data_IF_030790935593
#
_entry.id   IF_030790935593
#
_cell.length_a   1.000
_cell.length_b   1.000
_cell.length_c   1.000
_cell.angle_alpha   90.00
_cell.angle_beta   90.00
_cell.angle_gamma   90.00
#
_symmetry.space_group_name_H-M   'P 1'
#
loop_
_entity.id
_entity.type
_entity.pdbx_description
1 polymer ?
#
# COMPACT_ATOMS: atom_id res chain seq x y z
N UNK A 1 -25.44 -0.40 -10.07
CA UNK A 1 -25.84 -1.02 -10.58
C UNK A 1 -26.21 0.40 -12.30
N UNK A 2 -25.09 0.01 -13.06
CA UNK A 2 -25.10 0.94 -14.31
C UNK A 2 -26.28 0.96 -15.02
N UNK A 3 -26.89 -0.35 -14.81
CA UNK A 3 -28.00 -0.77 -15.60
C UNK A 3 -29.27 0.01 -15.52
N UNK A 4 -29.41 0.98 -14.06
CA UNK A 4 -30.32 1.22 -13.43
C UNK A 4 -30.53 3.08 -13.82
N UNK A 5 -29.80 3.45 -14.44
CA UNK A 5 -28.99 5.08 -14.41
C UNK A 5 -29.95 5.44 -16.07
N UNK A 6 -30.48 6.37 -16.23
CA UNK A 6 -30.57 6.76 -17.47
C UNK A 6 -29.81 7.69 -18.53
N UNK A 7 -29.70 8.00 -19.84
CA UNK A 7 -28.92 8.24 -20.32
C UNK A 7 -28.19 9.72 -19.99
N UNK A 8 -29.48 10.88 -19.49
CA UNK A 8 -29.24 12.15 -18.95
C UNK A 8 -28.70 11.81 -17.82
N UNK A 9 -28.96 10.76 -16.78
CA UNK A 9 -28.38 10.63 -15.41
C UNK A 9 -26.96 10.60 -15.27
N UNK A 10 -26.18 9.67 -16.32
CA UNK A 10 -25.02 9.47 -16.43
C UNK A 10 -24.47 10.74 -17.06
N UNK A 11 -24.96 10.94 -17.95
CA UNK A 11 -24.27 12.62 -18.43
C UNK A 11 -24.24 13.96 -17.42
N UNK A 12 -25.39 13.80 -16.98
CA UNK A 12 -25.09 14.92 -15.53
C UNK A 12 -24.03 14.29 -14.55
N UNK A 13 -23.71 12.80 -14.42
CA UNK A 13 -22.71 12.77 -13.44
C UNK A 13 -21.17 12.78 -13.87
N UNK A 14 -20.99 12.39 -15.60
CA UNK A 14 -20.23 12.96 -16.27
C UNK A 14 -19.77 14.75 -16.07
N UNK A 15 -20.51 15.37 -16.24
CA UNK A 15 -20.45 16.74 -16.65
C UNK A 15 -20.29 17.30 -15.27
N UNK A 16 -20.20 16.60 -13.98
CA UNK A 16 -20.27 17.28 -12.76
C UNK A 16 -18.80 16.78 -12.26
N UNK A 17 -18.55 15.47 -12.90
CA UNK A 17 -16.66 14.83 -12.95
C UNK A 17 -15.98 16.02 -13.16
N UNK A 18 -16.09 16.19 -14.52
CA UNK A 18 -15.70 17.41 -15.65
C UNK A 18 -15.37 18.71 -15.00
N UNK A 19 -16.42 19.39 -14.57
CA UNK A 19 -16.64 20.49 -13.90
C UNK A 19 -15.58 20.77 -12.31
N UNK A 20 -16.08 19.67 -11.60
CA UNK A 20 -15.89 19.56 -10.18
C UNK A 20 -14.76 18.92 -10.06
N UNK A 21 -13.87 17.70 -10.42
CA UNK A 21 -12.57 16.54 -10.10
C UNK A 21 -11.81 16.87 -11.37
N UNK A 22 -12.05 16.91 -12.05
CA UNK A 22 -11.04 17.04 -13.27
C UNK A 22 -9.79 18.44 -12.98
N UNK A 23 -10.51 19.26 -13.07
CA UNK A 23 -9.68 20.12 -12.82
C UNK A 23 -8.61 20.21 -11.60
N UNK A 24 -8.99 19.65 -10.57
CA UNK A 24 -7.91 19.31 -9.58
C UNK A 24 -7.07 18.39 -9.09
N UNK A 25 -7.61 16.99 -10.59
CA UNK A 25 -6.77 15.95 -10.50
C UNK A 25 -5.40 16.50 -11.27
N UNK A 26 -5.14 17.60 -11.77
CA UNK A 26 -3.70 18.18 -12.00
C UNK A 26 -3.08 19.07 -11.73
N UNK A 27 -3.52 19.66 -10.47
CA UNK A 27 -3.46 20.73 -9.76
C UNK A 27 -2.06 20.36 -8.59
N UNK A 28 -1.28 20.97 -9.42
CA UNK A 28 0.16 20.37 -8.17
C UNK A 28 -0.10 20.46 -6.70
N UNK A 29 -0.83 21.47 -6.31
CA UNK A 29 -1.26 20.93 -4.50
C UNK A 29 -2.15 19.93 -4.24
N UNK A 30 -2.46 18.79 -5.03
CA UNK A 30 -3.22 17.48 -5.15
C UNK A 30 -2.29 16.48 -5.44
N UNK A 31 -1.40 16.63 -6.40
CA UNK A 31 0.10 16.24 -7.12
C UNK A 31 0.22 14.86 -6.42
N UNK A 32 -0.15 13.53 -6.34
CA UNK A 32 -0.20 12.29 -5.55
C UNK A 32 -0.84 12.17 -4.83
N UNK A 33 -2.15 12.71 -4.50
CA UNK A 33 -3.22 12.65 -3.33
C UNK A 33 -4.05 11.26 -4.46
N UNK A 34 -4.06 10.34 -3.72
CA UNK A 34 -5.50 9.40 -4.45
C UNK A 34 -6.70 9.99 -3.88
N UNK A 35 -7.02 10.86 -5.03
CA UNK A 35 -8.45 11.06 -4.78
C UNK A 35 -9.88 10.43 -4.97
N UNK A 36 -9.22 9.20 -5.74
CA UNK A 36 -10.14 8.25 -5.77
C UNK A 36 -10.24 7.59 -4.63
N UNK A 37 -9.52 7.27 -3.83
CA UNK A 37 -9.22 6.62 -2.21
C UNK A 37 -10.17 7.62 -1.45
N UNK A 38 -9.86 9.04 -1.80
CA UNK A 38 -10.33 10.20 -0.95
C UNK A 38 -11.93 10.04 -0.84
N UNK A 39 -12.28 9.93 -2.03
CA UNK A 39 -14.15 9.51 -2.69
C UNK A 39 -14.45 8.60 -2.03
N UNK A 40 -14.02 7.64 -2.20
CA UNK A 40 -14.42 6.06 -1.92
C UNK A 40 -14.29 5.98 -0.20
N UNK A 41 -13.46 6.53 0.39
CA UNK A 41 -13.55 6.48 1.75
C UNK A 41 -14.55 7.49 2.45
N UNK A 42 -14.50 8.60 1.97
CA UNK A 42 -15.78 9.89 2.03
C UNK A 42 -17.05 9.21 1.58
N UNK A 43 -16.99 8.78 0.24
CA UNK A 43 -18.81 7.87 0.00
C UNK A 43 -19.07 6.72 0.37
N UNK A 44 -18.25 6.01 1.08
CA UNK A 44 -18.64 4.53 1.91
C UNK A 44 -19.02 4.84 2.94
N UNK A 45 -18.52 5.86 3.65
CA UNK A 45 -18.86 6.59 5.03
C UNK A 45 -20.65 6.47 4.76
N UNK A 46 -21.12 7.36 4.00
CA UNK A 46 -22.36 7.60 3.81
C UNK A 46 -23.28 6.66 3.42
N UNK A 47 -23.11 5.70 2.76
CA UNK A 47 -23.61 4.76 2.08
C UNK A 47 -23.62 3.56 2.83
N UNK A 48 -23.19 3.57 4.10
CA UNK A 48 -23.32 2.23 5.35
C UNK A 48 -22.90 0.94 5.35
N UNK A 49 -22.09 0.27 4.23
CA UNK A 49 -21.98 -1.31 3.76
C UNK A 49 -20.86 -1.04 2.99
N UNK A 50 -19.35 -0.49 3.69
CA UNK A 50 -18.31 -1.02 3.67
C UNK A 50 -18.22 -2.52 3.92
N UNK A 51 -17.29 -3.60 2.90
CA UNK A 51 -16.98 -4.43 2.75
C UNK A 51 -16.14 -4.73 4.29
N UNK A 52 -16.16 -5.44 5.52
CA UNK A 52 -15.30 -4.66 6.62
C UNK A 52 -14.18 -5.44 6.31
N UNK A 53 -13.41 -6.27 4.99
CA UNK A 53 -12.38 -6.43 5.18
C UNK A 53 -11.35 -5.76 3.79
N UNK A 54 -12.18 -4.78 3.14
CA UNK A 54 -11.19 -3.43 2.61
C UNK A 54 -10.76 -2.46 3.28
N UNK A 55 -9.48 -2.49 3.84
CA UNK A 55 -8.85 -1.43 5.00
C UNK A 55 -8.25 -0.18 4.06
N UNK A 56 -8.55 0.62 3.49
CA UNK A 56 -8.09 1.32 2.64
C UNK A 56 -6.44 2.08 3.25
N UNK A 57 -5.73 1.74 2.83
CA UNK A 57 -4.15 2.66 3.16
C UNK A 57 -4.35 4.39 2.96
N UNK A 58 -4.24 4.60 4.14
CA UNK A 58 -3.88 6.05 3.88
C UNK A 58 -3.21 6.81 3.42
N UNK A 59 -3.28 7.78 2.19
CA UNK A 59 -2.28 8.31 1.62
C UNK A 59 -0.60 8.82 2.48
N UNK A 60 -1.04 9.53 3.17
CA UNK A 60 0.18 9.84 4.17
C UNK A 60 0.89 8.66 4.31
N UNK A 61 0.63 6.99 5.01
CA UNK A 61 0.98 6.34 5.15
C UNK A 61 1.87 5.58 4.04
N UNK A 62 1.48 5.48 2.81
CA UNK A 62 1.81 5.37 1.40
C UNK A 62 2.80 6.28 0.80
N UNK A 63 3.33 7.52 1.09
CA UNK A 63 3.99 8.35 1.45
C UNK A 63 5.17 8.46 1.90
N UNK A 64 5.07 8.02 3.33
CA UNK A 64 6.10 7.82 4.20
C UNK A 64 7.20 6.19 3.83
N UNK A 65 6.32 5.22 3.92
CA UNK A 65 6.81 4.17 3.38
C UNK A 65 7.19 3.79 1.72
N UNK A 66 6.47 4.93 0.84
CA UNK A 66 7.46 5.18 -0.52
C UNK A 66 8.82 5.49 -0.47
N UNK A 67 8.82 6.53 0.61
CA UNK A 67 10.30 7.75 0.61
C UNK A 67 11.11 6.67 1.72
N UNK A 68 10.31 5.89 2.53
CA UNK A 68 11.79 5.29 3.49
C UNK A 68 12.26 3.76 2.78
N UNK A 69 11.65 3.54 1.51
CA UNK A 69 12.49 2.70 1.15
C UNK A 69 13.37 3.50 -0.36
N UNK A 70 12.88 4.23 -0.50
CA UNK A 70 13.77 5.46 -1.52
C UNK A 70 12.62 5.38 -2.87
N UNK A 71 11.73 4.84 -3.34
CA UNK A 71 11.35 5.15 -4.39
C UNK A 71 11.69 6.35 -5.58
N UNK A 72 12.17 5.78 -6.38
CA UNK A 72 13.00 7.05 -7.29
C UNK A 72 12.62 6.79 -9.01
N UNK A 73 12.95 7.53 -9.97
CA UNK A 73 13.10 7.32 -11.28
C UNK A 73 13.43 5.81 -11.92
N UNK A 74 14.44 5.02 -11.12
CA UNK A 74 15.05 4.29 -11.57
C UNK A 74 13.84 2.94 -10.95
N UNK A 75 13.17 3.17 -10.10
CA UNK A 75 12.29 2.37 -9.29
C UNK A 75 11.40 1.48 -9.79
N UNK A 76 11.29 -0.11 -10.06
CA UNK A 76 10.57 -0.34 -10.84
C UNK A 76 9.38 -1.66 -9.46
N UNK A 77 8.50 -0.75 -9.09
CA UNK A 77 7.56 -0.86 -7.85
C UNK A 77 6.70 -2.11 -8.66
N UNK A 78 5.87 -2.88 -6.95
CA UNK A 78 5.02 -3.44 -7.41
C UNK A 78 4.30 -3.66 -6.26
N UNK A 79 2.81 -3.71 -6.27
CA UNK A 79 1.80 -3.70 -4.98
C UNK A 79 1.38 -5.15 -5.34
N UNK A 80 1.31 -6.36 -5.06
CA UNK A 80 0.76 -7.15 -5.27
C UNK A 80 -0.67 -7.92 -4.72
N UNK A 81 -1.22 -6.76 -3.90
CA UNK A 81 -2.23 -7.11 -2.93
C UNK A 81 -2.74 -5.46 -3.22
N UNK A 82 -3.32 -4.91 -4.93
CA UNK A 82 -3.03 -3.16 -4.83
C UNK A 82 -4.22 -2.35 -4.27
N UNK A 83 -5.52 -3.28 -4.22
CA UNK A 83 -6.78 -2.95 -3.47
C UNK A 83 -7.41 -1.52 -4.81
N UNK A 84 -7.18 -0.49 -4.36
CA UNK A 84 -7.46 1.22 -4.71
C UNK A 84 -6.23 1.06 -5.14
N UNK A 85 -5.17 0.87 -5.23
CA UNK A 85 -4.07 1.50 -6.30
C UNK A 85 -3.28 2.64 -5.24
N UNK A 86 -3.59 3.05 -4.06
CA UNK A 86 -2.83 4.04 -3.35
C UNK A 86 -1.59 3.90 -3.17
N UNK A 87 -0.80 2.62 -2.92
CA UNK A 87 0.79 2.57 -3.43
C UNK A 87 1.41 3.18 -4.69
N UNK A 88 0.44 2.45 -5.66
CA UNK A 88 0.85 2.67 -7.02
C UNK A 88 1.08 4.22 -7.96
N UNK A 89 -0.25 4.74 -7.01
CA UNK A 89 -0.51 6.24 -7.72
C UNK A 89 0.90 6.99 -6.85
N UNK A 90 0.73 6.97 -5.47
CA UNK A 90 2.06 7.58 -4.16
C UNK A 90 3.38 7.04 -5.10
N UNK A 91 3.72 6.10 -5.57
CA UNK A 91 5.46 5.45 -6.22
C UNK A 91 5.38 5.87 -7.21
N UNK A 92 4.25 5.97 -8.30
CA UNK A 92 4.32 7.08 -9.79
C UNK A 92 4.77 8.35 -9.28
N UNK A 93 3.68 9.04 -8.40
CA UNK A 93 4.33 10.30 -8.31
C UNK A 93 5.46 10.50 -7.73
N UNK A 94 5.99 9.66 -6.56
CA UNK A 94 7.53 10.14 -5.95
C UNK A 94 8.54 9.75 -7.06
N UNK A 95 8.12 8.67 -8.26
CA UNK A 95 9.29 8.26 -8.72
C UNK A 95 9.17 9.62 -10.44
N UNK A 96 8.45 10.07 -10.52
CA UNK A 96 7.83 10.91 -11.33
C UNK A 96 8.58 12.29 -10.78
N UNK A 97 8.26 13.09 -9.55
CA UNK A 97 8.76 13.70 -9.08
C UNK A 97 10.65 13.95 -9.06
N UNK A 98 11.45 12.92 -8.96
CA UNK A 98 12.69 12.52 -9.47
C UNK A 98 13.10 12.63 -11.03
N UNK A 99 12.18 12.24 -11.79
CA UNK A 99 12.11 12.69 -13.30
C UNK A 99 12.91 13.91 -13.93
N UNK A 100 14.09 14.22 -14.52
CA UNK A 100 14.09 15.51 -15.35
C UNK A 100 13.51 15.67 -16.43
N UNK A 101 13.46 14.76 -17.28
CA UNK A 101 12.55 14.82 -18.56
C UNK A 101 11.83 14.41 -18.63
N UNK A 102 10.39 14.43 -19.56
CA UNK A 102 9.12 14.19 -20.04
C UNK A 102 8.99 12.52 -20.40
N UNK A 103 10.47 12.18 -21.47
CA UNK A 103 10.76 10.92 -21.37
C UNK A 103 10.72 9.66 -20.58
N UNK A 104 11.08 10.79 -19.37
CA UNK A 104 11.66 9.72 -18.14
C UNK A 104 10.24 9.42 -17.19
N UNK A 105 9.35 10.36 -17.35
CA UNK A 105 7.96 10.44 -17.09
C UNK A 105 6.81 9.74 -17.39
N UNK A 106 6.84 9.57 -18.75
CA UNK A 106 6.56 8.06 -20.02
C UNK A 106 6.95 6.87 -19.21
N UNK A 107 8.45 6.42 -19.25
CA UNK A 107 8.73 5.45 -18.83
C UNK A 107 8.25 5.00 -17.73
N UNK A 108 8.53 6.00 -16.75
CA UNK A 108 7.73 5.42 -15.19
C UNK A 108 6.10 5.03 -15.22
N UNK A 109 5.81 5.86 -16.07
CA UNK A 109 4.15 5.79 -16.19
C UNK A 109 4.15 4.37 -17.30
N UNK A 110 4.48 4.06 -17.73
CA UNK A 110 4.36 2.93 -18.97
C UNK A 110 5.04 1.47 -18.28
N UNK A 111 6.67 1.67 -17.92
CA UNK A 111 6.91 0.83 -17.67
C UNK A 111 7.49 0.25 -16.50
N UNK A 112 6.97 0.91 -15.21
CA UNK A 112 7.99 0.75 -14.40
C UNK A 112 6.66 0.60 -12.95
N UNK A 113 5.39 1.10 -12.70
CA UNK A 113 4.36 0.80 -12.18
C UNK A 113 3.71 -0.55 -11.90
N UNK A 114 3.88 -1.36 -11.12
CA UNK A 114 3.05 -2.85 -11.42
C UNK A 114 2.11 -3.22 -10.28
N UNK A 115 0.66 -3.94 -10.82
CA UNK A 115 0.03 -3.61 -9.10
C UNK A 115 -0.35 -5.31 -9.92
N UNK A 116 -1.17 -6.49 -8.71
CA UNK A 116 -2.18 -7.57 -9.05
C UNK A 116 -3.07 -7.04 -7.90
N UNK A 117 -4.58 -7.22 -8.40
CA UNK A 117 -6.00 -7.45 -7.55
C UNK A 117 -6.81 -8.38 -7.68
N UNK A 118 -6.77 -8.94 -6.60
CA UNK A 118 -8.03 -10.11 -7.03
C UNK A 118 -9.29 -10.11 -6.87
N UNK A 119 -9.74 -9.26 -6.38
CA UNK A 119 -10.93 -8.81 -6.49
C UNK A 119 -11.99 -8.18 -7.90
N UNK A 120 -12.61 -8.37 -8.39
CA UNK A 120 -12.73 -7.63 -9.34
C UNK A 120 -13.19 -5.97 -9.81
N UNK A 121 -14.12 -5.70 -8.40
CA UNK A 121 -14.44 -4.15 -8.13
C UNK A 121 -12.74 -3.23 -7.35
N UNK A 122 -12.51 -3.74 -6.66
CA UNK A 122 -10.78 -3.39 -6.32
C UNK A 122 -10.05 -3.31 -8.01
N UNK A 123 -10.19 -4.19 -8.33
CA UNK A 123 -9.47 -4.14 -10.09
C UNK A 123 -9.59 -2.93 -10.55
N UNK A 124 -11.06 -2.83 -10.92
CA UNK A 124 -11.82 -1.84 -11.46
C UNK A 124 -11.62 -0.62 -10.64
N UNK A 125 -11.71 -0.20 -9.58
CA UNK A 125 -10.75 1.00 -8.85
C UNK A 125 -9.67 1.03 -9.61
N UNK A 126 -8.55 0.19 -8.88
CA UNK A 126 -7.57 0.71 -9.17
C UNK A 126 -6.77 1.04 -10.78
N UNK A 127 -7.12 0.35 -11.36
CA UNK A 127 -7.07 0.29 -13.24
C UNK A 127 -7.82 1.74 -13.08
N UNK A 128 -9.04 2.55 -12.92
CA UNK A 128 -9.39 3.77 -12.77
C UNK A 128 -8.62 4.86 -12.40
N UNK A 129 -8.17 4.71 -10.66
CA UNK A 129 -7.43 5.40 -10.23
C UNK A 129 -5.99 5.44 -10.79
N UNK A 130 -5.14 4.39 -11.75
CA UNK A 130 -4.20 4.84 -12.02
C UNK A 130 -4.07 5.67 -13.31
N UNK A 131 -5.74 5.01 -14.61
CA UNK A 131 -5.80 6.34 -15.48
C UNK A 131 -5.90 7.49 -15.15
N UNK A 132 -6.76 7.93 -14.04
CA UNK A 132 -6.95 9.35 -13.87
C UNK A 132 -5.37 10.18 -12.79
N UNK A 133 -5.23 9.32 -12.61
CA UNK A 133 -3.22 10.02 -12.44
C UNK A 133 -2.46 10.37 -13.92
N UNK A 134 -3.27 9.43 -14.52
CA UNK A 134 -1.98 9.63 -15.96
C UNK A 134 -0.89 8.86 -16.73
N UNK A 135 -1.90 7.71 -15.70
CA UNK A 135 -0.91 6.09 -16.25
C UNK A 135 -2.14 5.71 -17.34
N UNK A 136 -1.77 6.37 -18.99
CA UNK A 136 -2.43 5.28 -19.83
C UNK A 136 -2.20 4.36 -20.56
N UNK A 137 -0.98 3.59 -20.04
CA UNK A 137 -1.20 2.38 -19.79
C UNK A 137 -0.77 0.93 -18.74
N UNK A 138 -1.78 0.49 -17.32
CA UNK A 138 -1.53 0.34 -16.68
C UNK A 138 -0.96 -1.15 -16.54
N UNK A 139 0.26 -1.38 -15.52
CA UNK A 139 0.25 -2.47 -15.37
C UNK A 139 -0.24 -3.74 -14.34
N UNK A 140 -1.85 -2.72 -14.27
CA UNK A 140 -2.38 -3.41 -13.11
C UNK A 140 -2.80 -5.05 -13.99
N UNK A 141 -3.27 -5.84 -13.29
CA UNK A 141 -3.50 -7.39 -13.36
C UNK A 141 -4.28 -8.09 -12.40
N UNK A 142 -6.14 -7.98 -13.18
CA UNK A 142 -7.09 -9.12 -12.15
C UNK A 142 -6.10 -10.23 -12.32
N UNK A 143 -5.69 -10.71 -11.18
CA UNK A 143 -5.19 -12.20 -10.82
C UNK A 143 -5.37 -12.48 -9.20
N UNK A 144 -4.75 -13.53 -9.16
CA UNK A 144 -4.46 -14.28 -7.52
C UNK A 144 -3.05 -14.08 -7.62
N UNK A 145 -2.26 -13.16 -7.16
CA UNK A 145 -0.69 -12.96 -7.00
C UNK A 145 0.24 -13.90 -7.20
N UNK A 146 -0.26 -15.50 -6.11
CA UNK A 146 -0.34 -16.68 -6.58
C UNK A 146 0.17 -17.13 -7.33
N UNK A 147 -0.55 -16.76 -8.57
CA UNK A 147 -0.47 -17.06 -9.94
C UNK A 147 0.56 -16.53 -10.96
N UNK A 148 0.97 -15.58 -10.41
CA UNK A 148 1.85 -14.55 -11.19
C UNK A 148 3.70 -14.69 -11.09
N UNK A 149 3.75 -15.79 -10.37
CA UNK A 149 5.19 -15.88 -10.30
C UNK A 149 6.38 -15.27 -11.42
N UNK A 150 6.15 -15.94 -12.30
CA UNK A 150 6.80 -15.73 -13.92
C UNK A 150 6.52 -14.45 -14.24
N UNK A 151 5.59 -13.63 -13.98
CA UNK A 151 4.95 -12.43 -14.72
C UNK A 151 6.06 -11.40 -13.45
N UNK A 152 6.04 -11.99 -11.98
CA UNK A 152 6.70 -10.74 -11.22
C UNK A 152 8.02 -11.00 -11.94
N UNK A 153 8.57 -11.98 -11.63
CA UNK A 153 9.76 -12.66 -12.16
C UNK A 153 10.82 -11.96 -13.33
N UNK A 154 9.67 -11.46 -14.74
CA UNK A 154 10.02 -10.89 -15.52
C UNK A 154 9.82 -9.75 -16.12
N UNK A 155 9.59 -8.96 -14.71
CA UNK A 155 9.35 -7.32 -14.40
C UNK A 155 10.35 -6.99 -13.89
N UNK A 156 11.38 -7.50 -13.34
CA UNK A 156 12.48 -6.85 -12.80
C UNK A 156 12.16 -6.27 -11.70
N UNK A 157 11.77 -6.80 -10.80
CA UNK A 157 11.08 -5.51 -9.14
C UNK A 157 12.15 -4.77 -8.71
N UNK A 158 12.17 -3.95 -8.16
CA UNK A 158 13.42 -3.73 -7.07
C UNK A 158 12.85 -2.98 -5.91
N UNK A 159 11.70 -2.63 -5.62
CA UNK A 159 10.73 -2.31 -4.93
C UNK A 159 9.26 -3.31 -4.07
N UNK A 160 9.04 -3.80 -3.66
CA UNK A 160 7.64 -3.79 -2.96
C UNK A 160 6.69 -2.99 -1.67
N UNK A 161 5.57 -2.19 -2.02
CA UNK A 161 4.98 -1.44 -1.58
C UNK A 161 3.75 -2.88 -1.58
N UNK A 162 3.39 -3.04 -0.29
CA UNK A 162 2.33 -4.06 0.00
C UNK A 162 1.10 -3.39 1.33
N UNK A 163 0.13 -3.64 1.06
CA UNK A 163 -0.70 -3.57 2.22
C UNK A 163 -1.76 -5.72 2.12
N UNK A 164 -1.56 -6.48 2.31
CA UNK A 164 -1.75 -7.78 2.07
C UNK A 164 -2.89 -7.68 3.11
N UNK A 165 -4.50 -8.63 2.79
CA UNK A 165 -5.74 -8.94 3.70
C UNK A 165 -4.94 -9.60 5.42
N UNK A 166 -5.13 -9.38 5.72
CA UNK A 166 -4.81 -9.88 7.40
C UNK A 166 -5.73 -11.57 8.02
N UNK A 167 -7.05 -11.33 7.23
CA UNK A 167 -8.04 -11.99 7.48
C UNK A 167 -8.22 -12.69 6.06
N UNK A 168 -7.15 -12.84 5.34
CA UNK A 168 -7.43 -13.73 4.08
C UNK A 168 -8.36 -15.21 4.05
N UNK A 169 -9.41 -15.02 3.65
CA UNK A 169 -9.94 -16.70 3.57
C UNK A 169 -9.65 -17.85 2.59
N UNK A 170 -9.35 -19.32 3.01
CA UNK A 170 -8.60 -20.07 2.00
C UNK A 170 -8.54 -20.01 0.35
N UNK A 171 -9.37 -19.03 0.41
CA UNK A 171 -9.60 -19.32 -1.46
C UNK A 171 -8.57 -18.14 -1.87
N UNK A 172 -8.27 -16.82 -1.16
CA UNK A 172 -7.06 -16.38 -1.44
C UNK A 172 -5.75 -16.33 -1.17
N UNK A 173 -5.85 -17.33 -0.58
CA UNK A 173 -4.18 -17.47 0.04
C UNK A 173 -3.88 -18.23 -1.19
N UNK A 174 -2.24 -18.95 -0.80
CA UNK A 174 -1.73 -20.04 -2.00
C UNK A 174 -2.36 -21.16 -1.43
N UNK A 175 -2.88 -22.13 -1.93
CA UNK A 175 -3.29 -23.00 -2.73
C UNK A 175 -2.36 -24.36 -1.51
N UNK A 176 -1.24 -24.35 -2.00
CA UNK A 176 -0.05 -25.22 -1.28
C UNK A 176 -0.05 -24.66 0.42
N UNK A 177 -0.01 -23.71 0.85
CA UNK A 177 -0.22 -22.91 2.10
C UNK A 177 -1.38 -23.80 2.75
N UNK A 178 -2.32 -23.64 1.96
CA UNK A 178 -3.53 -24.09 2.74
C UNK A 178 -4.23 -25.20 2.90
N UNK A 179 -3.93 -26.28 2.04
CA UNK A 179 -3.61 -27.56 2.03
C UNK A 179 -3.44 -28.53 3.42
N UNK A 180 -2.73 -27.43 4.53
CA UNK A 180 -2.32 -28.02 5.35
C UNK A 180 -3.77 -27.41 6.40
N UNK A 181 -4.67 -26.60 6.10
CA UNK A 181 -5.94 -26.30 6.66
C UNK A 181 -6.06 -27.06 7.93
N UNK A 182 -6.86 -27.02 9.22
CA UNK A 182 -8.11 -28.19 8.87
C UNK A 182 -9.11 -27.21 9.32
N UNK A 183 -10.31 -27.97 9.21
CA UNK A 183 -11.68 -27.14 8.76
C UNK A 183 -12.04 -25.96 9.56
N UNK A 184 -11.41 -25.93 10.83
CA UNK A 184 -11.57 -25.39 11.38
C UNK A 184 -10.93 -23.45 11.13
N UNK A 185 -10.03 -23.60 10.19
CA UNK A 185 -9.30 -22.62 10.26
C UNK A 185 -10.02 -21.81 8.92
N UNK A 186 -10.67 -20.82 9.13
CA UNK A 186 -11.29 -20.09 8.53
C UNK A 186 -10.67 -18.49 7.65
N UNK A 187 -9.72 -18.40 7.88
CA UNK A 187 -8.77 -16.83 7.69
C UNK A 187 -7.72 -17.50 7.80
N UNK A 188 -6.75 -16.76 7.63
CA UNK A 188 -4.83 -16.71 7.26
C UNK A 188 -4.37 -16.72 8.73
N UNK A 189 -3.89 -17.65 9.12
CA UNK A 189 -3.01 -17.65 11.11
C UNK A 189 -2.03 -16.87 10.46
N UNK A 190 -1.12 -16.49 10.09
CA UNK A 190 -0.23 -15.92 9.93
C UNK A 190 -0.19 -14.63 9.17
N UNK A 191 -1.18 -13.85 9.83
CA UNK A 191 -2.02 -12.49 9.44
C UNK A 191 -1.07 -11.77 8.54
N UNK A 192 -0.89 -12.25 7.14
CA UNK A 192 -0.77 -11.64 6.28
C UNK A 192 0.73 -12.08 5.82
N UNK A 193 1.30 -12.62 6.56
CA UNK A 193 2.86 -12.86 6.79
C UNK A 193 3.39 -14.11 5.55
N UNK A 194 2.51 -14.65 4.82
CA UNK A 194 2.92 -15.96 3.92
C UNK A 194 2.49 -15.34 2.74
N UNK A 195 1.87 -14.01 2.78
CA UNK A 195 1.52 -13.37 1.14
C UNK A 195 3.16 -12.57 1.27
N UNK A 196 3.85 -11.82 2.36
CA UNK A 196 4.66 -11.49 2.30
C UNK A 196 6.24 -12.49 1.64
N UNK A 197 6.15 -13.31 2.70
CA UNK A 197 7.34 -14.81 2.10
C UNK A 197 7.06 -15.32 0.98
N UNK A 198 5.90 -15.08 0.59
CA UNK A 198 5.66 -15.64 -0.96
C UNK A 198 6.46 -14.63 -2.36
N UNK A 199 6.17 -13.37 -1.89
CA UNK A 199 6.50 -12.61 -2.50
C UNK A 199 8.02 -11.96 -2.89
N UNK A 200 8.61 -12.12 -1.37
CA UNK A 200 10.01 -12.15 -1.35
C UNK A 200 10.97 -13.67 -2.46
N UNK A 201 10.40 -14.62 -2.29
CA UNK A 201 10.87 -15.80 -3.05
C UNK A 201 10.85 -15.25 -4.75
N UNK A 202 9.78 -14.39 -4.93
CA UNK A 202 9.40 -14.35 -6.55
C UNK A 202 10.07 -12.99 -6.95
N UNK A 203 11.04 -12.24 -6.33
CA UNK A 203 11.43 -11.02 -6.76
C UNK A 203 12.96 -10.69 -6.48
N UNK A 204 13.56 -10.20 -7.38
CA UNK A 204 14.90 -10.54 -7.07
C UNK A 204 15.42 -9.87 -5.70
N UNK A 205 16.69 -10.60 -5.22
CA UNK A 205 16.78 -10.30 -4.45
C UNK A 205 17.75 -9.13 -3.97
N UNK A 206 17.98 -8.30 -4.93
CA UNK A 206 18.09 -6.58 -5.09
C UNK A 206 16.66 -6.08 -4.24
N UNK A 207 15.63 -6.49 -4.23
CA UNK A 207 14.25 -5.58 -3.75
C UNK A 207 14.61 -5.29 -2.43
N UNK A 208 14.03 -4.72 -2.10
CA UNK A 208 13.61 -3.44 -0.89
C UNK A 208 11.77 -4.10 -1.03
N UNK A 209 11.47 -4.15 0.58
CA UNK A 209 9.31 -4.52 0.78
C UNK A 209 9.68 -3.06 1.44
N UNK A 210 8.84 -2.41 1.35
CA UNK A 210 7.99 -2.06 3.04
C UNK A 210 6.26 -2.46 3.00
N UNK A 211 6.15 -3.35 3.74
CA UNK A 211 4.51 -4.32 3.96
C UNK A 211 4.30 -3.68 5.49
N UNK A 212 2.96 -3.35 5.52
CA UNK A 212 1.86 -2.77 6.20
C UNK A 212 0.88 -4.40 6.70
N UNK A 213 1.41 -4.43 8.08
CA UNK A 213 0.87 -5.53 8.58
C UNK A 213 0.06 -5.52 9.71
N UNK A 214 -0.63 -6.27 10.55
CA UNK A 214 -0.95 -5.64 11.64
C UNK A 214 -0.15 -5.77 12.88
N UNK A 215 -0.26 -5.10 13.58
CA UNK A 215 0.93 -5.37 14.99
C UNK A 215 1.00 -7.02 15.19
N UNK A 216 0.11 -7.39 15.37
CA UNK A 216 0.30 -9.09 16.12
C UNK A 216 1.43 -9.97 15.16
N UNK A 217 1.39 -9.36 13.87
CA UNK A 217 2.27 -10.17 12.89
C UNK A 217 4.14 -9.72 13.05
N UNK A 218 3.86 -8.61 13.91
CA UNK A 218 5.44 -8.49 14.78
C UNK A 218 5.52 -9.37 16.28
N UNK A 219 4.71 -9.05 16.80
CA UNK A 219 4.97 -8.95 18.15
C UNK A 219 4.70 -10.58 18.59
N UNK A 220 3.70 -11.03 17.69
CA UNK A 220 3.33 -12.67 17.76
C UNK A 220 4.31 -13.64 18.26
N UNK A 221 4.17 -14.69 19.24
CA UNK A 221 5.56 -15.76 18.70
C UNK A 221 4.88 -16.74 19.06
N UNK A 222 3.76 -17.53 18.32
CA UNK A 222 3.27 -18.49 18.26
C UNK A 222 2.80 -18.84 16.73
N UNK A 223 2.17 -20.41 16.65
CA UNK A 223 1.85 -20.66 15.37
C UNK A 223 2.46 -20.23 13.50
N UNK A 224 1.71 -20.06 13.03
CA UNK A 224 1.97 -19.57 11.25
C UNK A 224 2.79 -18.35 11.69
N UNK A 225 2.45 -17.41 12.50
CA UNK A 225 3.09 -16.09 12.08
C UNK A 225 4.51 -16.17 12.91
N UNK A 226 5.16 -17.16 13.93
CA UNK A 226 5.82 -17.35 14.58
C UNK A 226 6.98 -18.35 13.13
N UNK A 227 6.20 -19.02 12.72
CA UNK A 227 7.01 -19.75 11.22
C UNK A 227 7.40 -19.06 9.99
N UNK A 228 6.49 -18.03 9.80
CA UNK A 228 6.64 -17.09 8.60
C UNK A 228 7.62 -16.22 9.18
N UNK A 229 7.47 -15.40 10.07
CA UNK A 229 9.11 -14.62 10.50
C UNK A 229 10.15 -15.15 10.44
N UNK A 230 10.33 -16.48 11.16
CA UNK A 230 11.65 -17.08 11.15
C UNK A 230 12.20 -17.35 9.82
N UNK A 231 11.26 -18.17 8.71
CA UNK A 231 11.23 -17.51 7.58
C UNK A 231 11.47 -16.53 6.99
N UNK A 232 11.40 -15.50 7.23
CA UNK A 232 11.63 -14.66 6.76
C UNK A 232 12.62 -13.86 6.95
N UNK A 233 13.22 -14.10 8.14
CA UNK A 233 15.04 -14.15 9.12
C UNK A 233 15.53 -14.90 8.56
N UNK A 234 15.55 -16.40 7.97
CA UNK A 234 16.50 -16.98 7.80
C UNK A 234 16.87 -16.78 6.36
N UNK A 235 16.34 -15.69 5.72
CA UNK A 235 16.39 -15.55 4.61
C UNK A 235 16.63 -13.75 3.51
N UNK A 236 16.13 -13.40 4.71
CA UNK A 236 16.15 -11.79 4.64
C UNK A 236 16.53 -10.96 5.41
N UNK A 237 16.86 -9.66 5.57
CA UNK A 237 17.23 -8.76 6.64
C UNK A 237 16.11 -7.86 7.27
N UNK A 238 15.54 -8.04 8.25
CA UNK A 238 14.46 -6.82 8.73
C UNK A 238 15.25 -5.79 8.95
N UNK A 239 15.21 -4.49 8.31
CA UNK A 239 16.06 -3.52 8.30
C UNK A 239 15.24 -2.44 9.49
N UNK A 240 13.89 -2.37 9.15
CA UNK A 240 12.64 -1.65 10.11
C UNK A 240 11.27 -2.65 10.59
N UNK A 241 10.80 -1.68 11.54
CA UNK A 241 9.36 -2.02 12.16
C UNK A 241 8.99 -1.30 12.97
N UNK A 242 8.35 -0.34 12.17
CA UNK A 242 7.41 0.62 12.76
C UNK A 242 6.18 0.53 13.57
N UNK A 243 5.76 0.85 14.65
CA UNK A 243 4.37 0.78 15.35
C UNK A 243 3.52 1.94 14.69
N UNK A 244 2.64 2.35 14.26
CA UNK A 244 1.68 3.42 13.12
C UNK A 244 0.98 3.78 14.41
N UNK A 245 0.08 4.64 14.19
CA UNK A 245 -0.99 5.31 15.16
C UNK A 245 -1.94 4.21 15.16
N UNK A 246 -2.64 3.58 16.32
CA UNK A 246 -4.14 2.70 16.50
C UNK A 246 -5.00 3.11 16.21
N UNK A 247 -5.01 4.34 15.47
CA UNK A 247 -6.67 4.75 14.46
C UNK A 247 -6.45 5.13 13.00
N UNK A 248 -5.01 4.25 12.34
CA UNK A 248 -4.95 5.13 11.24
C UNK A 248 -5.91 4.52 10.03
N UNK A 249 -6.66 3.15 10.58
CA UNK A 249 -7.37 3.25 9.00
C UNK A 249 -9.05 3.32 9.57
N UNK A 250 -9.08 4.43 10.70
CA UNK A 250 -10.38 4.77 10.96
C UNK A 250 -10.74 5.74 9.45
N UNK A 251 -12.08 5.58 9.57
CA UNK A 251 -13.33 5.01 10.28
C UNK A 251 -13.50 3.66 9.84
N UNK A 252 -12.65 2.54 8.53
CA UNK A 252 -12.97 1.13 8.24
C UNK A 252 -12.51 0.68 9.56
N UNK A 253 -11.29 -0.39 9.37
CA UNK A 253 -10.69 -1.16 10.12
C UNK A 253 -10.05 -0.53 11.65
N UNK A 254 -10.42 -1.34 12.28
CA UNK A 254 -9.78 -1.03 14.07
C UNK A 254 -8.56 -1.69 14.24
N UNK A 255 -7.79 -2.39 13.39
CA UNK A 255 -6.54 -3.24 13.24
C UNK A 255 -5.37 -1.94 13.88
N UNK A 256 -4.74 -2.08 15.00
CA UNK A 256 -3.29 -1.23 14.99
C UNK A 256 -2.53 -2.23 14.14
N UNK A 257 -1.73 -1.23 13.24
CA UNK A 257 -0.49 -1.59 11.97
C UNK A 257 0.81 -1.45 12.82
N UNK A 258 1.59 -2.00 12.03
CA UNK A 258 3.22 -1.77 12.13
C UNK A 258 3.65 -1.99 10.48
N UNK A 259 4.13 -0.72 9.93
CA UNK A 259 4.99 -1.42 8.88
C UNK A 259 6.26 -1.66 9.05
N UNK A 260 6.88 -2.98 8.01
CA UNK A 260 8.25 -3.36 8.31
C UNK A 260 8.69 -3.37 7.16
N UNK A 261 10.27 -2.79 6.97
CA UNK A 261 10.49 -2.75 6.11
C UNK A 261 11.74 -4.05 5.78
N UNK A 262 12.13 -4.94 4.77
CA UNK A 262 12.92 -6.24 4.37
C UNK A 262 13.52 -5.40 3.34
N UNK A 263 15.12 -5.83 3.70
CA UNK A 263 15.99 -5.90 2.29
C UNK A 263 16.33 -7.27 2.30
N UNK A 264 15.99 -7.58 0.42
CA UNK A 264 16.21 -9.07 0.45
C UNK A 264 17.25 -9.48 -0.45
N UNK A 265 18.61 -8.82 0.03
CA UNK A 265 20.15 -9.25 -0.39
C UNK A 265 20.56 -10.00 0.31
N UNK A 266 20.51 -10.33 1.70
CA UNK A 266 20.90 -11.37 2.81
C UNK A 266 20.11 -11.79 3.51
N UNK A 267 20.63 -12.80 4.49
CA UNK A 267 20.13 -13.24 5.83
C UNK A 267 20.28 -12.35 6.69
N UNK A 268 19.18 -12.44 7.71
CA UNK A 268 19.22 -11.25 8.94
C UNK A 268 20.35 -11.32 9.76
N UNK A 269 20.87 -12.81 9.99
CA UNK A 269 22.29 -12.86 10.50
C UNK A 269 23.40 -12.09 10.15
N UNK A 270 23.42 -12.62 8.52
CA UNK A 270 24.55 -12.10 8.02
C UNK A 270 24.55 -10.34 7.65
N UNK A 271 23.53 -10.00 8.04
CA UNK A 271 23.65 -8.18 7.88
C UNK A 271 24.60 -7.02 8.69
N UNK A 272 25.03 -7.91 9.66
CA UNK A 272 26.20 -7.24 10.69
C UNK A 272 25.44 -5.79 10.80
N UNK A 273 24.29 -5.46 11.31
CA UNK A 273 23.52 -4.21 11.18
C UNK A 273 22.20 -4.68 12.05
N UNK A 274 21.77 -3.85 12.92
CA UNK A 274 20.62 -3.31 14.08
C UNK A 274 19.49 -3.50 13.16
N UNK A 275 18.49 -3.79 13.72
CA UNK A 275 16.71 -3.64 13.17
C UNK A 275 16.71 -2.38 13.78
N UNK A 276 15.74 -1.20 13.47
CA UNK A 276 15.33 -0.16 13.84
C UNK A 276 14.06 -0.14 13.85
N UNK A 277 13.47 -0.34 15.34
CA UNK A 277 12.19 0.11 16.25
C UNK A 277 11.92 1.48 15.63
N UNK A 278 10.87 1.82 15.51
CA UNK A 278 10.25 3.16 15.48
C UNK A 278 8.93 2.69 16.40
N UNK A 279 8.66 3.52 17.18
CA UNK A 279 7.30 3.82 17.67
C UNK A 279 6.87 4.95 17.39
N UNK A 280 5.97 5.06 16.28
CA UNK A 280 5.27 6.38 15.24
C UNK A 280 3.96 6.25 15.94
N UNK A 281 3.25 6.66 17.07
CA UNK A 281 2.09 6.85 17.40
C UNK A 281 1.31 8.04 16.95
N UNK A 282 1.84 9.38 16.74
CA UNK A 282 1.33 10.63 16.38
C UNK A 282 1.72 10.99 15.07
N UNK A 283 0.90 10.77 14.11
CA UNK A 283 0.83 11.15 12.74
C UNK A 283 0.28 12.61 12.01
N UNK A 284 -0.05 13.39 13.43
CA UNK A 284 -0.78 14.34 13.14
C UNK A 284 -2.18 14.50 12.77
N UNK A 285 -2.74 13.46 12.35
CA UNK A 285 -4.31 13.29 12.25
C UNK A 285 -4.51 12.79 13.59
N UNK A 286 -5.99 13.46 13.47
CA UNK A 286 -7.06 13.74 14.00
C UNK A 286 -8.11 13.05 13.55
N UNK A 287 -8.88 11.99 14.58
CA UNK A 287 -10.19 11.39 14.41
C UNK A 287 -11.49 12.84 14.65
N UNK A 288 -12.22 12.90 13.80
CA UNK A 288 -13.13 13.88 13.20
C UNK A 288 -14.54 12.93 13.32
N UNK A 289 -15.45 13.21 14.10
CA UNK A 289 -16.92 12.31 14.05
C UNK A 289 -17.62 12.77 12.47
N UNK A 290 -17.68 12.08 11.24
CA UNK A 290 -18.96 12.45 10.71
C UNK A 290 -17.71 12.79 9.27
N UNK A 291 -16.17 13.06 9.75
CA UNK A 291 -15.09 13.25 8.47
C UNK A 291 -13.89 12.37 8.54
N UNK A 292 -13.79 11.32 9.42
CA UNK A 292 -12.86 10.33 9.27
C UNK A 292 -11.21 11.30 10.17
N UNK A 293 -9.88 10.63 9.49
CA UNK A 293 -8.70 11.17 9.86
C UNK A 293 -8.57 12.48 9.60
N UNK A 294 -8.64 13.74 9.65
CA UNK A 294 -8.04 14.54 9.01
C UNK A 294 -6.54 15.27 9.68
N UNK A 295 -5.79 15.83 8.62
CA UNK A 295 -4.79 16.13 8.77
C UNK A 295 -5.18 17.42 10.30
N UNK A 296 -3.86 17.58 11.08
CA UNK A 296 -3.70 19.00 11.65
C UNK A 296 -2.60 19.73 11.02
N UNK A 297 -2.68 21.45 11.00
CA UNK A 297 -1.53 22.24 10.56
C UNK A 297 -1.89 22.99 11.61
N UNK A 298 -0.44 23.83 11.39
CA UNK A 298 0.41 25.12 12.15
C UNK A 298 -0.81 26.49 11.97
N UNK A 299 -0.50 27.48 12.80
CA UNK A 299 -0.80 28.37 12.85
C UNK A 299 -1.16 29.32 11.57
N UNK A 300 -0.29 28.51 10.36
CA UNK A 300 0.08 29.17 9.35
C UNK A 300 -0.57 28.69 8.16
N UNK A 301 -1.19 27.60 8.23
CA UNK A 301 -1.79 26.43 7.65
C UNK A 301 -1.13 25.24 6.78
N UNK A 302 0.15 25.74 7.12
CA UNK A 302 1.14 24.33 7.09
C UNK A 302 1.09 22.78 7.24
N UNK A 303 1.13 22.29 6.73
CA UNK A 303 1.12 20.62 7.19
C UNK A 303 1.99 20.00 8.38
N UNK A 304 1.28 19.77 9.11
CA UNK A 304 2.19 19.16 10.49
C UNK A 304 2.34 17.67 10.35
N UNK A 305 2.18 17.15 9.42
CA UNK A 305 2.43 15.43 8.86
C UNK A 305 3.76 15.98 8.17
N UNK A 306 3.76 16.77 7.37
CA UNK A 306 5.20 17.03 6.22
C UNK A 306 6.39 17.16 7.67
N UNK A 307 6.25 17.37 8.49
CA UNK A 307 7.44 17.85 9.49
C UNK A 307 8.05 16.69 10.13
N UNK A 308 6.63 15.77 10.76
CA UNK A 308 6.60 14.55 10.94
C UNK A 308 6.85 13.77 10.55
N UNK A 309 6.58 13.57 9.41
CA UNK A 309 7.52 12.28 8.18
C UNK A 309 8.74 12.76 7.74
N UNK A 310 9.90 13.88 7.78
CA UNK A 310 10.90 14.32 7.78
C UNK A 310 11.40 13.88 9.24
N UNK A 311 11.01 14.13 10.47
CA UNK A 311 11.24 13.40 11.13
C UNK A 311 11.88 11.84 11.42
N UNK A 312 10.51 10.92 11.11
CA UNK A 312 10.56 9.79 11.07
C UNK A 312 11.43 9.04 10.46
N UNK A 313 11.36 9.73 8.96
CA UNK A 313 12.49 9.36 7.81
C UNK A 313 13.91 9.97 8.30
N UNK A 314 14.26 10.79 9.00
CA UNK A 314 15.75 10.92 9.61
C UNK A 314 16.04 9.94 10.79
N UNK A 315 14.95 9.90 11.50
CA UNK A 315 15.74 8.74 12.75
C UNK A 315 15.73 7.13 12.45
N UNK A 316 14.68 7.00 11.03
CA UNK A 316 15.42 5.73 10.43
C UNK A 316 16.84 5.86 9.92
N UNK A 317 16.84 6.77 9.23
CA UNK A 317 17.97 6.89 8.15
C UNK A 317 19.41 7.13 8.62
N UNK A 318 19.18 7.67 9.65
CA UNK A 318 20.37 7.51 10.66
C UNK A 318 20.23 6.65 11.69
N UNK A 319 19.12 5.92 12.01
CA UNK A 319 19.29 4.86 13.20
C UNK A 319 19.17 5.26 14.68
N UNK A 320 18.91 6.77 14.88
CA UNK A 320 18.66 7.35 15.83
C UNK A 320 17.96 7.05 17.03
N UNK A 321 17.65 7.23 18.05
CA UNK A 321 16.14 6.81 19.29
C UNK A 321 15.83 8.12 18.93
#
# INVERSE_FOLDING_TARGET
>A
DVTSLTYKELEDILQFIDDNVVPYINDKSTAGQDLLNLFFTTFNKYVGKSDKNQAFTPDHICDFMSKAVGVNKNSRVLDPCCGSGAFLVRAMTDAMDDCDTEEEREEVKKNQIFGIEYEEGAFGLSSTNMLIHGDGNSNVVQDSMFKRAKWIAENNINIVLMNPPYNATKKCCDPDYTKEWDAKKKEDPSKGLHFVEWVARHVPSTCKMAVLLPMQAAIGNTGDVKDFKKKMLDNYTLDAVFSLPTEMFYPGAAAVACCMIFDLSQKHEKANRDTFFGYFKDDKFIKRKGLGRIEQTDTNGNSLWSKTKELWLDLYKNKRE
#
